data_IF_105349954351
#
_entry.id   IF_105349954351
#
_cell.length_a   1.000
_cell.length_b   1.000
_cell.length_c   1.000
_cell.angle_alpha   90.00
_cell.angle_beta   90.00
_cell.angle_gamma   90.00
#
_symmetry.space_group_name_H-M   'P 1'
#
loop_
_entity.id
_entity.type
_entity.pdbx_description
1 polymer ?
#
# COMPACT_ATOMS: atom_id res chain seq x y z
N UNK A 1 31.85 21.81 -10.22
CA UNK A 1 31.28 23.41 -9.49
C UNK A 1 29.73 23.54 -10.06
N UNK A 2 29.58 24.05 -11.21
CA UNK A 2 28.12 23.73 -11.35
C UNK A 2 26.74 22.59 -10.32
N UNK A 3 27.01 21.56 -10.97
CA UNK A 3 26.58 20.05 -10.54
C UNK A 3 27.01 20.28 -8.78
N UNK A 4 28.25 20.48 -8.50
CA UNK A 4 28.13 20.02 -6.99
C UNK A 4 27.50 20.63 -6.39
N UNK A 5 27.42 22.58 -6.84
CA UNK A 5 26.39 23.32 -5.99
C UNK A 5 25.56 22.83 -5.93
N UNK A 6 24.47 22.20 -7.18
CA UNK A 6 23.13 21.78 -7.26
C UNK A 6 22.94 20.74 -6.22
N UNK A 7 24.06 19.83 -5.45
CA UNK A 7 24.08 18.69 -5.11
C UNK A 7 23.94 19.19 -3.79
N UNK A 8 24.62 20.23 -3.27
CA UNK A 8 24.86 20.51 -1.76
C UNK A 8 23.23 21.27 -1.12
N UNK A 9 22.47 21.96 -2.09
CA UNK A 9 21.17 22.28 -1.32
C UNK A 9 20.41 21.39 -1.24
N UNK A 10 20.86 19.64 -1.50
CA UNK A 10 19.80 18.77 -1.22
C UNK A 10 20.63 17.86 0.00
N UNK A 11 21.74 18.20 0.77
CA UNK A 11 22.51 17.03 1.36
C UNK A 11 22.65 17.18 2.56
N UNK A 12 21.49 18.19 3.53
CA UNK A 12 21.43 18.48 4.73
C UNK A 12 20.60 17.19 5.10
N UNK A 13 21.34 16.66 6.30
CA UNK A 13 20.47 14.96 6.61
C UNK A 13 19.10 15.16 7.15
N UNK A 14 18.33 14.75 6.22
CA UNK A 14 16.98 15.50 6.55
C UNK A 14 15.98 14.12 6.16
N UNK A 15 15.55 13.10 7.40
CA UNK A 15 14.94 12.21 7.02
C UNK A 15 13.86 12.18 7.05
N UNK A 16 13.01 11.39 5.84
CA UNK A 16 11.92 11.31 5.11
C UNK A 16 10.57 11.32 6.11
N UNK A 17 9.51 11.89 6.12
CA UNK A 17 8.46 11.57 7.08
C UNK A 17 7.38 11.21 6.30
N UNK A 18 6.42 10.13 7.28
CA UNK A 18 5.06 10.23 6.50
C UNK A 18 4.23 11.41 7.50
N UNK A 19 3.37 12.32 6.93
CA UNK A 19 3.12 13.75 7.02
C UNK A 19 1.41 13.52 7.09
N UNK A 20 0.83 12.41 6.46
CA UNK A 20 -0.21 12.34 6.03
C UNK A 20 -0.56 11.05 5.62
N UNK A 21 -2.19 10.19 6.28
CA UNK A 21 -2.55 8.70 5.29
C UNK A 21 -3.89 9.08 5.48
N UNK A 22 -4.37 8.32 4.25
CA UNK A 22 -5.68 8.11 3.91
C UNK A 22 -5.95 6.85 3.33
N UNK A 23 -7.06 6.31 4.16
CA UNK A 23 -7.62 5.08 3.96
C UNK A 23 -8.94 4.71 3.00
N UNK A 24 -8.92 4.08 2.05
CA UNK A 24 -10.78 3.71 1.67
C UNK A 24 -10.98 1.91 1.57
N UNK A 25 -12.33 1.73 1.72
CA UNK A 25 -12.40 0.34 1.30
C UNK A 25 -13.57 0.61 0.46
N UNK A 26 -13.87 -0.90 -0.16
CA UNK A 26 -15.32 -0.92 -1.11
C UNK A 26 -16.60 -1.04 0.29
N UNK A 27 -17.67 -0.24 -0.13
CA UNK A 27 -18.78 -0.48 0.31
C UNK A 27 -19.23 -1.30 0.80
N UNK A 28 -19.35 -2.77 0.05
CA UNK A 28 -19.75 -3.94 0.29
C UNK A 28 -19.10 -4.33 1.71
N UNK A 29 -19.51 -4.94 2.53
CA UNK A 29 -18.74 -5.79 3.59
C UNK A 29 -19.29 -7.29 3.38
N UNK A 30 -18.16 -8.04 3.76
CA UNK A 30 -18.46 -9.34 4.31
C UNK A 30 -18.17 -9.80 5.52
N UNK A 31 -18.93 -10.35 6.52
CA UNK A 31 -18.48 -10.95 7.91
C UNK A 31 -17.98 -12.35 7.90
N UNK A 32 -16.47 -12.61 8.56
CA UNK A 32 -16.24 -14.07 8.25
C UNK A 32 -17.03 -14.96 8.38
N UNK A 33 -17.80 -14.92 9.56
CA UNK A 33 -19.22 -15.63 10.09
C UNK A 33 -19.66 -15.94 8.73
N UNK A 34 -20.40 -15.50 7.82
CA UNK A 34 -20.94 -15.39 6.87
C UNK A 34 -20.71 -16.19 5.40
N UNK A 35 -19.45 -15.24 5.54
CA UNK A 35 -18.96 -15.70 4.19
C UNK A 35 -18.23 -17.15 3.35
N UNK A 36 -18.62 -17.97 4.01
CA UNK A 36 -18.48 -19.74 3.70
C UNK A 36 -20.72 -19.38 2.88
N UNK A 37 -21.32 -19.87 3.76
CA UNK A 37 -22.52 -19.17 2.66
C UNK A 37 -22.48 -18.59 2.13
N UNK A 38 -22.33 -17.37 1.80
CA UNK A 38 -21.74 -16.61 0.78
C UNK A 38 -20.93 -17.12 -0.31
N UNK A 39 -20.15 -18.00 -0.19
CA UNK A 39 -18.58 -18.06 -0.78
C UNK A 39 -19.37 -19.52 -1.65
N UNK A 40 -19.75 -20.44 -0.49
CA UNK A 40 -20.19 -21.95 -1.01
C UNK A 40 -21.75 -21.43 -2.13
N UNK A 41 -22.69 -20.57 -1.26
CA UNK A 41 -23.29 -20.33 -2.09
C UNK A 41 -23.55 -18.86 -3.06
N UNK A 42 -22.70 -18.79 -3.46
CA UNK A 42 -22.15 -17.75 -4.83
C UNK A 42 -23.67 -17.92 -5.75
N UNK A 43 -24.81 -17.40 -5.45
CA UNK A 43 -26.21 -17.48 -6.09
C UNK A 43 -26.33 -16.81 -7.20
N UNK A 44 -26.74 -17.19 -8.02
CA UNK A 44 -26.72 -16.64 -9.94
C UNK A 44 -27.13 -15.13 -9.71
N UNK A 45 -27.45 -14.36 -8.51
CA UNK A 45 -28.07 -13.48 -8.86
C UNK A 45 -26.80 -12.43 -8.38
N UNK A 46 -25.97 -12.61 -7.83
CA UNK A 46 -24.53 -11.55 -7.97
C UNK A 46 -23.71 -11.49 -9.22
N UNK A 47 -23.70 -12.61 -9.73
CA UNK A 47 -22.58 -13.01 -10.85
C UNK A 47 -23.53 -13.29 -12.18
N UNK A 48 -24.78 -12.77 -12.16
CA UNK A 48 -25.24 -13.14 -13.45
C UNK A 48 -25.08 -12.43 -14.89
N UNK A 49 -24.45 -11.31 -14.33
CA UNK A 49 -23.80 -10.34 -15.38
C UNK A 49 -22.32 -11.13 -16.20
N UNK A 50 -22.13 -11.98 -15.16
CA UNK A 50 -19.98 -12.61 -15.41
C UNK A 50 -20.58 -14.07 -14.68
N UNK A 51 -20.85 -14.86 -15.61
CA UNK A 51 -20.80 -16.09 -15.46
C UNK A 51 -19.98 -16.75 -15.03
N UNK A 52 -18.88 -16.35 -16.30
CA UNK A 52 -17.70 -16.95 -16.06
C UNK A 52 -16.46 -16.61 -14.98
N UNK A 53 -16.87 -16.05 -13.84
CA UNK A 53 -16.13 -16.08 -12.86
C UNK A 53 -16.42 -17.16 -11.52
N UNK A 54 -17.72 -17.94 -12.35
CA UNK A 54 -18.07 -18.74 -11.05
C UNK A 54 -17.70 -20.19 -11.45
N UNK A 55 -16.61 -20.17 -12.54
CA UNK A 55 -16.57 -21.54 -13.06
C UNK A 55 -15.15 -21.41 -13.15
N UNK A 56 -14.49 -22.28 -12.53
CA UNK A 56 -12.91 -22.86 -12.13
C UNK A 56 -12.75 -22.80 -13.57
N UNK A 57 -11.48 -21.94 -13.88
CA UNK A 57 -10.30 -22.02 -14.87
C UNK A 57 -11.19 -21.38 -15.94
N UNK A 58 -12.30 -20.93 -16.02
CA UNK A 58 -12.79 -20.41 -17.05
C UNK A 58 -12.10 -19.30 -17.76
N UNK A 59 -12.43 -18.96 -18.99
CA UNK A 59 -12.15 -17.59 -19.43
C UNK A 59 -12.35 -16.68 -18.86
N UNK A 60 -12.02 -15.74 -17.66
CA UNK A 60 -12.42 -14.66 -17.24
C UNK A 60 -11.78 -13.27 -17.16
N UNK A 61 -10.34 -13.52 -17.54
CA UNK A 61 -9.58 -12.37 -17.83
C UNK A 61 -10.04 -10.66 -18.38
N UNK A 62 -10.59 -10.38 -19.15
CA UNK A 62 -10.66 -9.30 -19.69
C UNK A 62 -11.87 -8.50 -18.80
N UNK A 63 -12.97 -9.88 -18.40
CA UNK A 63 -14.07 -9.19 -17.36
C UNK A 63 -13.49 -8.97 -16.20
N UNK A 64 -12.42 -9.46 -15.72
CA UNK A 64 -12.04 -8.84 -14.45
C UNK A 64 -10.86 -7.74 -14.58
N UNK A 65 -10.56 -7.85 -15.86
CA UNK A 65 -9.44 -6.34 -15.85
C UNK A 65 -10.68 -5.29 -16.57
N UNK A 66 -11.68 -5.44 -16.77
CA UNK A 66 -12.55 -4.34 -17.08
C UNK A 66 -13.50 -3.20 -15.51
N UNK A 67 -13.33 -4.51 -14.73
CA UNK A 67 -13.90 -4.11 -13.82
C UNK A 67 -12.51 -3.43 -12.56
N UNK A 68 -11.00 -4.04 -12.45
CA UNK A 68 -9.95 -3.64 -11.90
C UNK A 68 -9.99 -2.59 -12.12
N UNK A 69 -9.62 -2.08 -13.54
CA UNK A 69 -9.05 -1.15 -13.66
C UNK A 69 -9.40 0.54 -13.29
N UNK A 70 -11.30 0.09 -13.27
CA UNK A 70 -11.82 1.27 -12.69
C UNK A 70 -11.70 1.21 -11.09
N UNK A 71 -12.12 -0.08 -10.60
CA UNK A 71 -12.40 0.52 -9.05
C UNK A 71 -11.07 0.66 -8.00
N UNK A 72 -9.77 -0.13 -9.11
CA UNK A 72 -8.24 0.39 -7.95
C UNK A 72 -8.22 1.95 -8.56
N UNK A 73 -8.81 2.95 -9.56
CA UNK A 73 -8.05 4.11 -9.76
C UNK A 73 -9.05 4.90 -8.93
N UNK A 74 -10.64 4.21 -8.64
CA UNK A 74 -11.55 4.89 -7.89
C UNK A 74 -11.34 5.04 -6.74
N UNK A 75 -11.03 4.09 -6.01
CA UNK A 75 -10.68 3.46 -4.64
C UNK A 75 -9.13 4.27 -4.17
N UNK A 76 -8.38 4.35 -4.78
CA UNK A 76 -7.21 4.88 -4.71
C UNK A 76 -7.60 6.51 -5.08
N UNK A 77 -7.80 6.81 -5.58
CA UNK A 77 -8.51 8.32 -5.43
C UNK A 77 -9.47 9.09 -4.55
N UNK A 78 -10.28 7.97 -3.70
CA UNK A 78 -10.95 8.30 -2.49
C UNK A 78 -9.51 8.60 -1.34
N UNK A 79 -8.78 7.41 -1.28
CA UNK A 79 -7.62 7.40 -0.37
C UNK A 79 -6.79 7.97 -0.34
N UNK A 80 -6.19 8.96 -1.52
CA UNK A 80 -5.26 9.86 -2.21
C UNK A 80 -6.37 11.31 -1.11
N UNK A 81 -7.46 11.57 -1.77
CA UNK A 81 -8.16 12.69 -1.26
C UNK A 81 -8.12 13.03 0.35
N UNK A 82 -8.53 11.87 0.56
CA UNK A 82 -8.38 11.38 2.29
C UNK A 82 -6.82 12.38 2.86
N UNK A 83 -5.83 11.57 2.16
CA UNK A 83 -4.46 12.01 2.72
C UNK A 83 -4.17 13.67 2.72
N UNK A 84 -4.86 13.65 1.49
CA UNK A 84 -4.61 15.16 0.75
C UNK A 84 -5.11 16.21 2.12
N UNK A 85 -6.23 15.82 2.05
CA UNK A 85 -7.13 16.82 3.04
C UNK A 85 -6.29 17.18 4.66
N UNK A 86 -5.85 15.58 4.97
CA UNK A 86 -5.34 15.72 5.99
C UNK A 86 -3.97 16.20 6.00
N UNK A 87 -3.24 16.30 5.30
CA UNK A 87 -1.63 16.99 5.00
C UNK A 87 -2.05 18.36 4.59
N UNK A 88 -3.62 19.04 4.42
CA UNK A 88 -3.99 20.13 4.20
C UNK A 88 -3.31 21.03 3.42
N UNK A 89 -2.30 21.17 2.42
CA UNK A 89 -1.96 21.82 1.36
C UNK A 89 -2.15 21.72 0.30
N UNK A 90 -1.56 22.64 -0.76
CA UNK A 90 -2.33 22.45 -2.12
C UNK A 90 -1.69 21.63 -2.75
N UNK A 91 -2.50 20.72 -3.72
CA UNK A 91 -1.95 19.69 -4.60
C UNK A 91 -1.01 19.62 -5.54
N UNK A 92 -1.27 21.15 -6.19
CA UNK A 92 0.32 21.51 -7.37
C UNK A 92 1.60 21.69 -5.82
N UNK A 93 1.57 21.19 -4.64
CA UNK A 93 2.95 20.68 -3.88
C UNK A 93 3.75 19.21 -4.13
N UNK A 94 2.52 18.56 -4.33
CA UNK A 94 3.31 17.22 -4.84
C UNK A 94 4.05 17.22 -5.93
N UNK A 95 5.03 16.80 -5.79
CA UNK A 95 6.31 16.48 -6.86
C UNK A 95 6.38 15.22 -7.48
N UNK A 96 6.15 14.00 -6.65
CA UNK A 96 6.11 12.95 -6.95
C UNK A 96 4.67 11.84 -6.90
N UNK A 97 4.27 11.03 -7.49
CA UNK A 97 3.25 9.78 -7.39
C UNK A 97 3.98 8.65 -7.30
N UNK A 98 4.06 7.99 -6.70
CA UNK A 98 4.21 6.30 -6.42
C UNK A 98 2.78 5.69 -6.52
N UNK A 99 2.10 4.89 -7.49
CA UNK A 99 0.73 4.01 -7.69
C UNK A 99 1.66 2.42 -7.57
N UNK A 100 0.86 1.89 -6.71
CA UNK A 100 1.51 0.68 -6.91
C UNK A 100 -0.19 -0.22 -6.56
N UNK A 101 -0.23 -1.62 -7.04
CA UNK A 101 -1.50 -2.30 -7.55
C UNK A 101 -1.15 -3.88 -7.82
N UNK A 102 -1.15 -4.54 -6.87
CA UNK A 102 -0.89 -6.04 -7.60
C UNK A 102 -1.70 -6.94 -9.07
N UNK A 103 -2.61 -5.70 -9.52
CA UNK A 103 -3.35 -6.17 -10.74
C UNK A 103 -3.64 -5.28 -11.38
N UNK A 104 -4.73 -5.27 -12.69
CA UNK A 104 -4.67 -4.23 -13.34
C UNK A 104 -4.41 -3.37 -14.59
N UNK A 105 -3.45 -4.11 -14.86
CA UNK A 105 -2.35 -3.41 -15.83
C UNK A 105 -3.05 -2.98 -16.82
N UNK A 106 -3.02 -1.61 -17.24
CA UNK A 106 -3.30 -0.93 -17.96
C UNK A 106 -2.43 0.17 -18.92
N UNK A 107 -2.71 0.60 -20.25
CA UNK A 107 -1.91 1.92 -20.43
C UNK A 107 -2.91 2.87 -20.90
N UNK A 108 -2.90 4.47 -20.84
CA UNK A 108 -2.27 5.02 -19.94
C UNK A 108 -2.47 4.15 -18.10
N UNK A 109 -1.91 4.00 -17.67
CA UNK A 109 -1.64 2.88 -16.24
C UNK A 109 -2.40 4.09 -15.34
N UNK A 110 -2.62 3.57 -13.94
CA UNK A 110 -3.48 4.38 -13.07
C UNK A 110 -2.63 5.30 -12.84
N UNK A 111 -1.77 5.16 -12.48
CA UNK A 111 -0.76 6.34 -11.84
C UNK A 111 -1.17 7.74 -12.60
N UNK A 112 -0.87 7.67 -14.09
CA UNK A 112 -1.09 8.45 -14.93
C UNK A 112 -2.41 9.47 -15.06
N UNK A 113 -3.91 8.23 -15.23
CA UNK A 113 -4.66 8.29 -14.89
C UNK A 113 -5.03 9.07 -13.63
N UNK A 114 -4.62 8.52 -12.63
CA UNK A 114 -4.86 9.39 -11.19
C UNK A 114 -4.79 10.52 -11.22
N UNK A 115 -3.41 11.46 -11.70
CA UNK A 115 -2.60 12.43 -11.65
C UNK A 115 -3.52 12.99 -12.65
N UNK A 116 -4.07 12.53 -13.66
CA UNK A 116 -5.29 13.82 -14.48
C UNK A 116 -6.21 13.93 -13.52
N UNK A 117 -7.05 12.75 -12.75
CA UNK A 117 -7.84 12.91 -12.21
C UNK A 117 -8.18 14.22 -11.18
N UNK A 118 -6.93 14.20 -10.32
CA UNK A 118 -6.97 14.92 -9.10
C UNK A 118 -6.20 16.27 -9.81
N UNK A 119 -6.22 16.43 -10.79
CA UNK A 119 -5.29 17.44 -11.29
C UNK A 119 -3.91 17.74 -10.43
N UNK A 120 -3.40 16.84 -10.59
CA UNK A 120 -1.79 17.09 -10.22
C UNK A 120 -0.78 17.63 -11.71
N UNK A 121 0.37 18.33 -11.13
CA UNK A 121 1.22 18.70 -12.37
C UNK A 121 1.72 17.79 -13.37
N UNK A 122 1.31 18.61 -14.64
CA UNK A 122 1.82 17.44 -15.37
C UNK A 122 3.46 17.02 -15.50
N UNK A 123 3.85 18.00 -14.58
CA UNK A 123 5.60 17.97 -14.43
C UNK A 123 5.65 16.63 -13.26
N UNK A 124 4.76 16.07 -12.91
CA UNK A 124 4.60 14.99 -11.33
C UNK A 124 5.60 14.22 -11.76
N UNK A 125 6.58 13.93 -11.28
CA UNK A 125 7.43 12.50 -11.86
C UNK A 125 6.19 11.23 -11.18
N UNK A 126 6.12 10.44 -12.06
CA UNK A 126 5.12 9.09 -12.01
C UNK A 126 6.11 7.95 -11.75
N UNK A 127 6.17 6.72 -10.72
CA UNK A 127 6.55 5.28 -10.77
C UNK A 127 5.13 4.81 -10.49
N UNK A 128 4.53 3.95 -11.59
CA UNK A 128 3.45 2.97 -11.62
C UNK A 128 4.70 1.33 -11.23
N UNK A 129 3.79 0.28 -9.83
CA UNK A 129 3.94 -0.19 -9.21
C UNK A 129 3.63 -1.26 -10.01
N UNK A 130 3.11 -2.34 -10.82
CA UNK A 130 2.57 -3.45 -10.84
C UNK A 130 2.92 -4.44 -10.59
N UNK A 131 2.35 -5.73 -9.83
CA UNK A 131 2.50 -7.10 -10.08
C UNK A 131 3.29 -7.14 -8.55
N UNK A 132 4.32 -6.70 -7.82
CA UNK A 132 5.11 -6.52 -6.95
C UNK A 132 4.59 -7.59 -5.90
N UNK A 133 2.97 -7.68 -5.40
CA UNK A 133 2.66 -8.51 -4.38
C UNK A 133 3.29 -8.01 -3.03
N UNK A 134 2.62 -8.42 -1.85
CA UNK A 134 2.50 -8.43 -0.53
C UNK A 134 3.67 -6.90 0.22
N UNK A 135 4.85 -7.20 -0.63
CA UNK A 135 6.05 -6.75 0.48
C UNK A 135 6.33 -5.34 -0.56
N UNK A 136 5.37 -5.19 -1.39
CA UNK A 136 5.54 -3.30 -2.22
C UNK A 136 5.40 -2.20 -1.29
N UNK A 137 4.44 -2.46 -0.36
CA UNK A 137 4.21 -1.54 0.41
C UNK A 137 5.51 -1.31 1.30
N UNK A 138 6.17 -2.02 1.96
CA UNK A 138 7.51 -1.61 2.45
C UNK A 138 8.62 -1.11 1.13
N UNK A 139 8.40 -1.39 0.10
CA UNK A 139 8.92 -1.19 -1.43
C UNK A 139 9.23 -0.04 -1.45
N UNK A 140 8.03 0.37 -1.46
CA UNK A 140 7.81 1.89 -2.39
C UNK A 140 7.88 2.77 -1.09
N UNK A 141 7.91 2.23 0.18
CA UNK A 141 8.10 3.17 0.97
C UNK A 141 9.35 3.80 0.80
N UNK A 142 10.00 2.83 0.75
CA UNK A 142 11.60 2.79 1.18
C UNK A 142 11.84 4.05 -0.35
N UNK A 143 11.36 3.43 -1.45
CA UNK A 143 11.69 4.48 -2.97
C UNK A 143 10.84 6.08 -2.46
N UNK A 144 9.99 5.84 -1.88
CA UNK A 144 9.16 7.16 -1.46
C UNK A 144 10.45 7.99 -0.38
N UNK A 145 10.89 7.86 0.39
CA UNK A 145 12.29 7.89 1.19
C UNK A 145 12.99 8.46 0.65
N UNK A 146 13.63 7.71 -0.11
CA UNK A 146 14.92 8.29 -1.07
C UNK A 146 14.30 9.19 -2.07
N UNK A 147 12.84 9.37 -2.31
CA UNK A 147 12.73 10.17 -3.42
C UNK A 147 12.52 11.70 -2.63
N UNK A 148 12.01 11.36 -1.15
CA UNK A 148 11.64 12.73 -0.48
C UNK A 148 13.00 13.00 0.10
N UNK A 149 14.12 12.43 0.16
CA UNK A 149 15.43 12.52 0.85
C UNK A 149 16.17 13.41 0.05
N UNK A 150 16.42 12.83 -1.54
CA UNK A 150 16.86 13.20 -2.56
C UNK A 150 16.64 14.74 -2.89
N UNK A 151 15.18 15.13 -2.86
CA UNK A 151 14.72 16.15 -3.31
C UNK A 151 14.67 17.49 -2.75
N UNK A 152 14.92 18.08 -2.42
CA UNK A 152 14.66 19.59 -1.53
C UNK A 152 12.98 19.83 -1.63
N UNK A 153 12.42 19.66 -1.00
CA UNK A 153 11.09 20.11 -0.85
C UNK A 153 10.26 19.50 -1.61
N UNK A 154 10.52 17.61 -1.78
CA UNK A 154 9.81 16.79 -2.39
C UNK A 154 8.43 16.31 -1.35
N UNK A 155 7.48 15.98 -2.31
CA UNK A 155 6.49 15.33 -1.43
C UNK A 155 6.17 14.54 -2.20
N UNK A 156 5.47 13.24 -2.01
CA UNK A 156 5.71 11.87 -2.50
C UNK A 156 3.78 11.69 -2.10
N UNK A 157 3.43 11.42 -2.87
CA UNK A 157 2.31 11.06 -3.34
C UNK A 157 1.71 9.49 -3.60
N UNK A 158 2.04 8.60 -2.22
CA UNK A 158 2.12 7.09 -2.50
C UNK A 158 1.05 6.71 -2.52
N UNK A 159 0.54 5.88 -3.19
CA UNK A 159 -1.01 5.13 -3.48
C UNK A 159 -0.82 3.55 -3.49
N UNK A 160 -1.00 2.96 -2.72
CA UNK A 160 -1.82 1.40 -2.70
C UNK A 160 -3.17 1.14 -2.97
N UNK A 161 -3.42 0.40 -3.60
CA UNK A 161 -4.42 0.23 -4.13
C UNK A 161 -4.76 -0.84 -4.54
N UNK A 162 -5.41 -1.85 -3.92
CA UNK A 162 -5.78 -3.47 -3.91
C UNK A 162 -6.96 -3.52 -4.08
N UNK A 163 -7.48 -4.75 -5.05
CA UNK A 163 -8.76 -5.14 -5.35
C UNK A 163 -8.26 -6.57 -6.09
N UNK A 164 -9.06 -7.70 -5.27
CA UNK A 164 -8.87 -9.26 -4.95
C UNK A 164 -9.64 -9.90 -6.48
N UNK A 165 -9.93 -9.19 -7.28
CA UNK A 165 -10.91 -9.83 -8.17
C UNK A 165 -10.59 -10.74 -9.08
N UNK A 166 -8.61 -10.29 -9.38
CA UNK A 166 -7.90 -11.13 -10.29
C UNK A 166 -7.60 -12.58 -9.42
N UNK A 167 -7.42 -12.56 -7.81
CA UNK A 167 -7.48 -13.81 -7.53
C UNK A 167 -9.17 -14.17 -7.28
N UNK A 168 -9.48 -13.73 -7.29
CA UNK A 168 -10.85 -15.14 -6.83
C UNK A 168 -11.44 -15.85 -7.92
N UNK A 169 -11.46 -16.70 -7.37
CA UNK A 169 -12.03 -18.36 -8.09
C UNK A 169 -12.93 -19.21 -7.08
N UNK A 170 -14.17 -19.77 -8.13
CA UNK A 170 -14.88 -20.50 -6.77
C UNK A 170 -13.92 -21.99 -5.81
N UNK A 171 -14.60 -22.21 -5.06
CA UNK A 171 -14.18 -23.45 -4.65
C UNK A 171 -13.18 -24.55 -5.56
N UNK A 172 -12.00 -25.30 -5.08
CA UNK A 172 -12.01 -26.44 -5.92
C UNK A 172 -11.13 -27.73 -5.32
N UNK A 173 -11.58 -28.51 -4.87
CA UNK A 173 -10.35 -29.69 -4.09
C UNK A 173 -9.44 -29.61 -4.45
N UNK A 174 -8.76 -29.70 -5.40
CA UNK A 174 -7.62 -29.93 -5.90
C UNK A 174 -6.74 -28.60 -5.38
N UNK A 175 -7.47 -27.35 -5.48
CA UNK A 175 -6.24 -25.77 -4.94
C UNK A 175 -6.81 -25.57 -3.90
N UNK A 176 -6.37 -26.21 -3.11
CA UNK A 176 -6.68 -25.39 -1.55
C UNK A 176 -6.15 -24.52 -0.99
N UNK A 177 -5.39 -24.02 -1.88
CA UNK A 177 -4.51 -22.07 -1.77
C UNK A 177 -5.38 -21.12 -1.90
N UNK A 178 -6.45 -21.36 -2.89
CA UNK A 178 -7.51 -20.69 -3.38
C UNK A 178 -8.54 -20.35 -2.37
N UNK A 179 -8.53 -21.34 -1.15
CA UNK A 179 -9.52 -20.97 -0.02
C UNK A 179 -9.16 -20.27 0.75
N UNK A 180 -7.90 -20.79 1.07
CA UNK A 180 -6.73 -19.89 2.26
C UNK A 180 -6.97 -18.32 1.48
N UNK A 181 -6.90 -18.36 -0.17
CA UNK A 181 -6.50 -16.98 -0.24
C UNK A 181 -8.00 -16.43 -0.26
N UNK A 182 -8.95 -16.93 -0.52
CA UNK A 182 -10.22 -16.36 -0.62
C UNK A 182 -11.10 -16.14 0.53
N UNK A 183 -10.53 -16.62 1.65
CA UNK A 183 -10.99 -16.59 3.16
C UNK A 183 -9.97 -15.53 3.99
N UNK A 184 -8.88 -14.51 3.06
CA UNK A 184 -7.87 -14.00 4.02
C UNK A 184 -7.91 -12.33 3.73
N UNK A 185 -7.81 -12.52 1.35
CA UNK A 185 -7.84 -11.64 0.71
C UNK A 185 -8.78 -10.80 0.65
N UNK A 186 -8.69 -9.12 0.93
CA UNK A 186 -9.94 -8.63 0.50
C UNK A 186 -9.46 -7.06 0.01
N UNK A 187 -10.15 -6.30 -0.35
CA UNK A 187 -9.90 -5.42 -0.97
C UNK A 187 -9.68 -4.16 -0.07
N UNK A 188 -8.91 -3.56 -0.37
CA UNK A 188 -8.53 -1.92 0.53
C UNK A 188 -7.60 -0.61 0.09
N UNK A 189 -7.73 0.14 -0.12
CA UNK A 189 -6.57 1.12 -0.05
C UNK A 189 -6.18 2.31 0.62
N UNK A 190 -4.53 2.06 0.53
CA UNK A 190 -4.00 3.48 1.72
C UNK A 190 -3.40 4.17 0.62
N UNK A 191 -2.82 5.51 1.13
CA UNK A 191 -2.29 6.79 0.75
C UNK A 191 -1.52 7.23 1.51
N UNK A 192 -0.49 7.20 1.13
CA UNK A 192 0.57 8.10 2.14
C UNK A 192 0.75 9.53 1.13
N UNK A 193 1.30 10.90 2.62
CA UNK A 193 2.25 12.24 1.41
C UNK A 193 3.55 11.62 2.66
N UNK A 194 4.33 11.54 1.71
CA UNK A 194 6.06 11.39 2.42
C UNK A 194 6.37 12.79 2.02
N UNK A 195 7.62 13.47 2.85
CA UNK A 195 8.65 14.15 2.85
C UNK A 195 9.49 14.71 4.30
N UNK A 196 10.43 14.92 3.17
CA UNK A 196 11.54 15.57 4.17
C UNK A 196 11.45 16.97 4.70
N UNK A 197 11.42 17.50 5.82
CA UNK A 197 11.54 18.13 6.55
C UNK A 197 9.71 18.76 6.26
N UNK A 198 9.13 18.40 7.61
CA UNK A 198 8.20 18.95 7.74
C UNK A 198 8.42 20.46 7.95
N UNK A 199 7.10 21.13 7.44
CA UNK A 199 7.36 22.70 7.74
C UNK A 199 6.07 23.03 8.51
N UNK A 200 6.25 23.36 9.74
CA UNK A 200 6.04 23.57 10.73
C UNK A 200 4.91 24.64 10.47
N UNK A 201 5.62 25.72 9.80
CA UNK A 201 4.91 26.96 9.44
C UNK A 201 3.55 27.15 8.24
N UNK A 202 3.31 25.63 8.18
CA UNK A 202 2.48 25.97 7.43
C UNK A 202 1.92 24.23 7.65
N UNK A 203 1.50 24.25 9.20
CA UNK A 203 1.36 22.88 9.40
C UNK A 203 1.08 21.54 9.31
N UNK A 204 2.16 21.07 8.80
CA UNK A 204 3.05 19.21 8.35
C UNK A 204 3.17 19.37 9.90
N UNK A 205 2.85 18.13 10.33
CA UNK A 205 2.79 17.25 11.12
C UNK A 205 3.37 15.99 10.90
N UNK A 206 4.84 15.84 11.19
CA UNK A 206 5.47 14.45 10.71
C UNK A 206 4.59 13.08 11.93
N UNK A 207 4.42 12.32 11.37
CA UNK A 207 3.45 11.19 11.88
C UNK A 207 4.62 10.12 12.15
N UNK A 208 5.28 10.24 11.58
CA UNK A 208 6.82 8.82 11.65
C UNK A 208 7.76 8.91 11.12
N UNK A 209 8.95 8.72 11.36
CA UNK A 209 10.49 8.86 10.46
C UNK A 209 10.62 6.82 10.02
N UNK A 210 10.97 7.08 8.42
CA UNK A 210 11.13 5.92 8.15
C UNK A 210 12.65 5.34 8.10
N UNK A 211 12.81 3.73 8.63
CA UNK A 211 14.43 3.39 8.80
C UNK A 211 14.10 1.98 7.70
N UNK A 212 14.94 1.79 7.11
CA UNK A 212 14.80 0.14 6.41
C UNK A 212 15.42 -1.05 6.84
N UNK A 213 15.41 -1.66 6.87
CA UNK A 213 16.26 -3.11 6.86
C UNK A 213 16.08 -4.68 6.71
N UNK A 214 16.28 -5.50 6.53
CA UNK A 214 16.53 -6.99 5.94
C UNK A 214 16.43 -8.14 6.93
N UNK A 215 15.78 -9.34 6.71
CA UNK A 215 15.57 -10.43 7.49
C UNK A 215 15.22 -10.14 9.07
N UNK A 216 13.92 -10.40 9.79
CA UNK A 216 13.42 -10.13 11.14
C UNK A 216 14.46 -9.84 12.22
N UNK A 217 14.73 -10.92 12.49
CA UNK A 217 15.93 -11.07 13.85
C UNK A 217 17.53 -10.16 13.02
N UNK A 218 17.68 -10.46 12.35
CA UNK A 218 18.87 -9.64 11.63
C UNK A 218 19.09 -8.29 11.47
N UNK A 219 17.53 -8.14 10.62
CA UNK A 219 16.71 -6.76 10.58
C UNK A 219 17.12 -6.16 11.98
N UNK A 220 16.32 -6.67 12.96
CA UNK A 220 16.54 -5.95 14.09
C UNK A 220 17.41 -5.36 14.73
N UNK A 221 19.03 -6.51 14.63
CA UNK A 221 19.76 -6.42 14.73
C UNK A 221 20.73 -5.04 14.12
N UNK A 222 20.58 -5.17 12.42
CA UNK A 222 21.53 -4.43 11.71
C UNK A 222 20.19 -3.17 11.68
N UNK A 223 19.23 -2.77 11.77
CA UNK A 223 18.46 -1.44 11.94
C UNK A 223 18.53 -0.57 13.62
N UNK A 224 18.85 -1.41 14.56
CA UNK A 224 18.68 -0.82 16.01
C UNK A 224 19.71 -0.96 16.03
N UNK A 225 20.68 -2.02 15.85
CA UNK A 225 22.29 -1.55 17.33
C UNK A 225 23.01 -0.25 16.48
N UNK A 226 22.99 0.56 15.41
CA UNK A 226 23.28 1.69 15.37
C UNK A 226 23.07 2.59 16.08
N UNK A 227 21.34 2.07 16.71
CA UNK A 227 20.71 3.34 17.55
C UNK A 227 21.21 2.91 19.08
N UNK A 228 21.57 1.80 19.29
CA UNK A 228 22.12 1.13 20.99
C UNK A 228 20.61 0.46 21.73
N UNK A 229 19.55 0.61 20.48
CA UNK A 229 18.49 -0.35 20.88
C UNK A 229 18.47 -1.52 20.69
N UNK A 230 18.76 -2.58 22.12
CA UNK A 230 18.74 -3.89 22.52
C UNK A 230 17.36 -4.63 22.63
N UNK A 231 16.81 -3.73 23.31
CA UNK A 231 15.49 -4.33 24.09
C UNK A 231 13.86 -3.93 23.27
N UNK A 232 14.01 -5.34 21.97
CA UNK A 232 12.85 -5.06 20.89
C UNK A 232 11.47 -4.69 21.08
N UNK A 233 10.99 -5.21 22.79
CA UNK A 233 9.63 -5.26 22.92
C UNK A 233 9.21 -3.81 23.36
N UNK A 234 9.87 -2.74 23.55
CA UNK A 234 9.49 -1.57 23.51
C UNK A 234 9.02 -0.94 22.64
N UNK A 235 9.61 -1.58 21.23
CA UNK A 235 9.22 -0.82 19.74
C UNK A 235 7.48 -1.40 19.64
N UNK A 236 7.29 -0.08 19.01
CA UNK A 236 5.92 -0.40 18.27
C UNK A 236 6.23 -1.33 16.85
N UNK A 237 5.40 -1.92 16.19
CA UNK A 237 5.57 -2.89 15.33
C UNK A 237 4.09 -2.51 14.46
N UNK A 238 4.49 -2.14 12.94
CA UNK A 238 3.68 -2.71 11.95
C UNK A 238 4.22 -3.62 11.08
N UNK A 239 3.21 -5.12 10.74
CA UNK A 239 3.44 -6.38 10.83
C UNK A 239 2.66 -6.37 9.64
N UNK A 240 2.95 -7.12 8.48
CA UNK A 240 1.80 -7.14 7.19
C UNK A 240 1.08 -8.50 7.52
N UNK A 241 0.07 -8.32 7.68
CA UNK A 241 -1.11 -9.44 8.11
C UNK A 241 -1.60 -10.20 6.98
N UNK A 242 -0.46 -11.02 6.52
CA UNK A 242 -0.39 -11.84 5.34
C UNK A 242 -0.93 -13.61 6.09
N UNK A 243 -1.41 -13.61 7.45
CA UNK A 243 -1.67 -14.46 7.98
C UNK A 243 -1.84 -14.78 9.83
N UNK A 244 -2.68 -15.15 10.26
CA UNK A 244 -2.34 -14.97 11.83
C UNK A 244 -1.57 -16.44 12.29
N UNK A 245 -0.77 -16.57 11.16
CA UNK A 245 0.61 -17.52 11.53
C UNK A 245 1.86 -16.86 11.52
N UNK A 246 1.89 -16.25 10.69
CA UNK A 246 2.64 -14.88 10.34
C UNK A 246 2.81 -14.67 11.72
N UNK A 247 1.81 -13.78 11.54
CA UNK A 247 1.88 -12.75 12.98
C UNK A 247 2.42 -13.33 14.38
N UNK A 248 1.73 -14.73 14.76
CA UNK A 248 2.02 -15.72 15.62
C UNK A 248 3.30 -16.02 15.54
N UNK A 249 4.06 -16.16 14.63
CA UNK A 249 5.48 -16.65 14.95
C UNK A 249 6.73 -15.20 14.46
N UNK A 250 5.96 -14.27 14.44
CA UNK A 250 7.00 -13.26 14.64
C UNK A 250 6.92 -12.59 16.19
N UNK A 251 5.35 -13.09 16.89
CA UNK A 251 5.48 -12.71 18.27
C UNK A 251 6.54 -13.93 18.71
N UNK A 252 6.38 -15.08 18.91
CA UNK A 252 7.29 -16.21 18.98
C UNK A 252 8.64 -15.93 19.02
N UNK A 253 8.73 -15.32 17.58
CA UNK A 253 10.82 -15.21 17.26
C UNK A 253 11.08 -14.32 18.35
N UNK A 254 10.46 -12.66 18.11
CA UNK A 254 11.24 -11.81 18.53
C UNK A 254 10.74 -11.77 20.11
N UNK A 255 10.24 -13.01 20.74
CA UNK A 255 9.74 -12.69 22.33
C UNK A 255 8.65 -11.62 22.80
N UNK A 256 7.66 -11.43 21.72
CA UNK A 256 7.26 -10.70 22.13
C UNK A 256 5.56 -11.02 22.90
N UNK A 257 4.82 -10.29 23.75
CA UNK A 257 3.89 -10.46 24.47
C UNK A 257 2.67 -10.20 23.42
N UNK A 258 1.70 -11.74 23.59
CA UNK A 258 0.76 -11.86 22.69
C UNK A 258 -0.48 -10.68 22.74
N UNK A 259 -0.40 -9.84 23.14
CA UNK A 259 -1.05 -8.29 22.63
C UNK A 259 -0.34 -7.51 22.25
N UNK A 260 0.57 -7.28 21.75
CA UNK A 260 1.88 -6.68 21.00
C UNK A 260 1.31 -6.69 19.66
N UNK A 261 0.57 -7.79 18.86
CA UNK A 261 0.11 -8.26 16.98
C UNK A 261 -1.19 -8.64 17.05
N UNK A 262 -1.64 -8.18 18.63
CA UNK A 262 -3.28 -8.31 18.22
C UNK A 262 -3.81 -7.23 17.60
N UNK A 263 -4.44 -8.23 15.93
CA UNK A 263 -5.26 -7.40 15.41
C UNK A 263 -7.25 -7.79 15.20
#
# INVERSE_FOLDING_TARGET
MEIENNLEGCGVEKLATIIAIGTTNPPNRFYQADYPDFYFRLSEAMLKENPCLTIYKAPSFDVRQDIIVKEVLKLGMEAALKAIKEWGQPISKITHLIFCTSSGIDMPSADHKLANLIGLKPSVQRFMIYNQGCFTGATDLRLAKDLAENNASARVLFVCSENMIMSFQPPSETHLDILIGSAIFSNGEATLIVGANPIVSINECPLFQIYVSNNIKQCMVEAFTPFGIREWEKLFYIVHPGGVAILNGIEEKLGLNKERLRA
#
